data_IF_525922127567
#
_entry.id   IF_525922127567
#
_cell.length_a   1.000
_cell.length_b   1.000
_cell.length_c   1.000
_cell.angle_alpha   90.00
_cell.angle_beta   90.00
_cell.angle_gamma   90.00
#
_symmetry.space_group_name_H-M   'P 1'
#
loop_
_entity.id
_entity.type
_entity.pdbx_description
1 polymer ?
#
# COMPACT_ATOMS: atom_id res chain seq x y z
N UNK A 1 1.52 15.23 -25.97
CA UNK A 1 0.93 15.56 -24.75
C UNK A 1 0.42 17.49 -24.36
N UNK A 2 -0.61 17.30 -24.21
CA UNK A 2 -0.90 18.49 -24.14
C UNK A 2 -0.21 19.31 -22.49
N UNK A 3 0.34 20.26 -23.06
CA UNK A 3 1.31 20.96 -22.03
C UNK A 3 0.04 21.18 -20.46
N UNK A 4 0.80 21.13 -19.49
CA UNK A 4 -0.10 21.17 -18.14
C UNK A 4 -0.09 22.53 -17.99
N UNK A 5 -1.27 22.99 -17.49
CA UNK A 5 -1.52 24.33 -17.38
C UNK A 5 -0.53 24.86 -16.76
N UNK A 6 -0.17 25.94 -16.66
CA UNK A 6 0.95 27.24 -15.88
C UNK A 6 0.49 27.22 -14.67
N UNK A 7 1.52 26.40 -13.78
CA UNK A 7 1.02 27.32 -12.03
C UNK A 7 0.18 25.15 -11.64
N UNK A 8 0.16 24.27 -12.54
CA UNK A 8 0.09 22.80 -11.78
C UNK A 8 0.70 22.47 -10.70
N UNK A 9 -0.28 21.91 -9.66
CA UNK A 9 0.43 21.08 -8.99
C UNK A 9 0.14 19.55 -8.40
N UNK A 10 1.29 18.63 -7.64
CA UNK A 10 1.28 17.08 -8.07
C UNK A 10 0.87 17.09 -6.56
N UNK A 11 0.14 16.28 -5.96
CA UNK A 11 0.35 15.82 -4.72
C UNK A 11 0.36 14.43 -4.20
N UNK A 12 1.53 13.84 -3.40
CA UNK A 12 2.43 12.83 -3.25
C UNK A 12 1.64 12.52 -1.90
N UNK A 13 1.30 11.13 -1.44
CA UNK A 13 0.86 10.89 0.11
C UNK A 13 1.73 9.59 0.41
N UNK A 14 2.36 9.67 1.72
CA UNK A 14 2.88 8.68 2.24
C UNK A 14 2.06 7.99 3.80
N UNK A 15 1.15 6.94 3.32
CA UNK A 15 0.70 6.28 4.12
C UNK A 15 1.44 5.17 4.96
N UNK A 16 2.01 5.79 5.92
CA UNK A 16 2.92 5.26 6.58
C UNK A 16 2.50 4.14 7.68
N UNK A 17 3.28 3.49 8.62
CA UNK A 17 3.09 2.74 9.82
C UNK A 17 2.34 3.61 10.89
N UNK A 18 3.32 5.12 11.12
CA UNK A 18 3.38 6.18 12.34
C UNK A 18 2.49 7.11 11.63
N UNK A 19 2.22 7.69 10.59
CA UNK A 19 1.55 9.01 10.06
C UNK A 19 0.79 8.81 8.81
N UNK A 20 0.11 9.46 8.29
CA UNK A 20 -0.08 9.94 7.03
C UNK A 20 0.39 11.37 6.36
N UNK A 21 1.24 11.11 5.64
CA UNK A 21 2.10 12.37 5.29
C UNK A 21 1.26 12.93 3.58
N UNK A 22 1.52 14.18 3.41
CA UNK A 22 0.86 15.13 2.11
C UNK A 22 2.25 15.95 1.66
N UNK A 23 2.48 15.42 0.77
CA UNK A 23 3.66 17.14 -0.03
C UNK A 23 3.27 17.05 -1.05
N UNK A 24 3.41 18.68 -1.73
CA UNK A 24 2.64 19.63 -2.40
C UNK A 24 3.86 19.61 -3.53
N UNK A 25 3.98 19.28 -4.83
CA UNK A 25 4.94 19.66 -5.48
C UNK A 25 4.58 20.67 -6.99
N UNK A 26 5.02 22.01 -7.07
CA UNK A 26 5.01 22.64 -8.25
C UNK A 26 5.52 21.68 -9.61
N UNK A 27 5.32 22.60 -10.45
CA UNK A 27 5.61 22.06 -12.06
C UNK A 27 7.20 21.40 -12.62
N UNK A 28 7.79 22.29 -11.20
CA UNK A 28 9.17 21.86 -11.09
C UNK A 28 9.43 21.05 -10.17
N UNK A 29 8.79 20.46 -9.58
CA UNK A 29 9.37 19.37 -8.87
C UNK A 29 9.63 19.56 -7.55
N UNK A 30 9.59 20.94 -7.46
CA UNK A 30 10.16 22.03 -5.99
C UNK A 30 8.83 21.33 -4.52
N UNK A 31 9.34 20.92 -4.01
CA UNK A 31 8.37 20.87 -2.15
C UNK A 31 7.78 22.70 -2.13
N UNK A 32 6.23 22.75 -2.52
CA UNK A 32 5.96 23.72 -1.92
C UNK A 32 5.32 23.64 -0.60
N UNK A 33 4.69 22.41 -0.04
CA UNK A 33 4.05 22.04 1.30
C UNK A 33 4.14 20.97 1.60
N UNK A 34 4.13 20.53 2.65
CA UNK A 34 4.47 19.69 3.56
C UNK A 34 3.19 19.54 4.66
N UNK A 35 2.48 18.49 5.04
CA UNK A 35 1.36 18.54 6.48
C UNK A 35 2.00 16.88 6.71
N UNK A 36 1.67 16.29 8.19
CA UNK A 36 1.34 15.65 8.44
C UNK A 36 0.94 14.72 9.68
N UNK A 37 -0.10 13.60 10.05
CA UNK A 37 -0.90 13.59 10.79
C UNK A 37 -0.19 12.47 11.41
N UNK A 38 0.81 12.44 12.73
CA UNK A 38 1.21 11.56 13.87
C UNK A 38 -0.09 10.69 14.02
N UNK A 39 0.07 9.31 13.86
CA UNK A 39 -1.51 8.84 14.52
C UNK A 39 -1.61 8.45 16.35
N UNK A 40 -0.30 8.80 16.51
CA UNK A 40 -0.46 8.32 18.33
C UNK A 40 -1.04 9.94 18.72
N UNK A 41 0.02 10.71 18.30
CA UNK A 41 -0.71 12.41 19.09
C UNK A 41 -1.48 13.30 18.42
N UNK A 42 -1.69 12.68 16.94
CA UNK A 42 -3.11 13.59 16.47
C UNK A 42 -4.30 12.76 16.88
N UNK A 43 -4.28 11.43 16.68
CA UNK A 43 -5.58 10.34 16.64
C UNK A 43 -5.27 9.73 18.04
N UNK A 44 -5.57 10.59 19.43
CA UNK A 44 -4.71 9.47 20.62
C UNK A 44 -6.03 8.45 20.99
N UNK A 45 -7.46 8.56 20.50
CA UNK A 45 -8.97 7.91 20.87
C UNK A 45 -8.54 6.53 20.43
N UNK A 46 -7.81 6.55 18.75
CA UNK A 46 -7.14 4.86 18.50
C UNK A 46 -6.31 4.39 19.64
N UNK A 47 -5.66 4.97 20.58
CA UNK A 47 -5.02 4.11 21.59
C UNK A 47 -3.47 3.61 21.16
N UNK A 48 -3.37 3.70 19.73
CA UNK A 48 -2.45 2.80 19.06
C UNK A 48 -0.92 3.41 20.05
N UNK A 49 0.00 2.50 19.79
CA UNK A 49 1.62 2.63 20.63
C UNK A 49 2.49 2.39 18.81
N UNK A 50 3.26 3.31 18.24
CA UNK A 50 3.65 3.71 16.72
C UNK A 50 2.70 3.39 16.07
N UNK A 51 1.44 3.94 16.04
CA UNK A 51 0.52 3.45 14.93
C UNK A 51 -0.07 2.17 14.77
N UNK A 52 0.01 1.53 15.47
CA UNK A 52 -0.37 0.04 15.96
C UNK A 52 -0.56 -0.98 17.44
N UNK A 53 -1.65 -1.67 17.39
CA UNK A 53 -1.45 -2.83 18.55
C UNK A 53 -0.99 -3.64 17.73
N UNK A 54 -0.41 -4.51 19.32
CA UNK A 54 0.37 -5.30 19.36
C UNK A 54 -0.37 -6.24 20.32
N UNK A 55 -1.11 -7.87 19.76
CA UNK A 55 -1.74 -8.22 20.75
C UNK A 55 -0.59 -9.30 21.76
N UNK A 56 -0.25 -9.08 23.01
CA UNK A 56 0.25 -10.05 23.71
C UNK A 56 -0.38 -11.48 23.75
N UNK A 57 -1.60 -11.66 23.09
CA UNK A 57 -2.35 -13.01 23.33
C UNK A 57 -2.21 -13.78 22.10
N UNK A 58 -1.51 -13.15 21.06
CA UNK A 58 -1.66 -13.52 19.74
C UNK A 58 -0.48 -13.18 19.11
N UNK A 59 0.75 -14.40 19.81
CA UNK A 59 2.05 -13.84 19.69
C UNK A 59 2.47 -13.60 17.91
N UNK A 60 3.16 -12.29 17.78
CA UNK A 60 3.19 -11.50 16.31
C UNK A 60 2.47 -10.82 15.64
N UNK A 61 1.19 -11.08 16.24
CA UNK A 61 0.38 -10.39 15.78
C UNK A 61 0.37 -8.73 16.09
N UNK A 62 0.19 -8.38 14.58
CA UNK A 62 0.30 -6.44 14.41
C UNK A 62 -0.72 -6.14 13.56
N UNK A 63 -1.18 -5.38 14.02
CA UNK A 63 -2.42 -4.50 13.35
C UNK A 63 -3.04 -3.45 13.63
N UNK A 64 -3.61 -2.43 12.51
CA UNK A 64 -3.46 -0.79 12.76
C UNK A 64 -4.88 -0.85 12.30
N UNK A 65 -5.84 0.04 13.48
CA UNK A 65 -7.51 0.15 13.27
C UNK A 65 -7.68 0.71 11.55
N UNK A 66 -8.27 0.29 10.07
CA UNK A 66 -8.53 0.82 9.54
C UNK A 66 -8.95 2.22 9.09
N UNK A 67 -9.80 2.27 10.12
CA UNK A 67 -10.51 3.59 10.04
C UNK A 67 -9.45 5.08 10.21
N UNK A 68 -8.20 4.41 11.57
CA UNK A 68 -7.15 5.63 11.43
C UNK A 68 -6.78 6.19 9.87
N UNK A 69 -6.56 5.60 9.32
CA UNK A 69 -5.90 5.88 8.22
C UNK A 69 -7.01 6.87 7.55
N UNK A 70 -8.49 6.41 7.37
CA UNK A 70 -9.22 7.47 7.04
C UNK A 70 -9.13 8.81 7.99
N UNK A 71 -9.26 8.44 8.81
CA UNK A 71 -9.49 9.70 9.77
C UNK A 71 -8.48 10.95 9.70
N UNK A 72 -6.95 10.03 9.59
CA UNK A 72 -5.80 10.83 9.05
C UNK A 72 -6.07 11.33 7.58
N UNK A 73 -6.39 10.84 7.03
CA UNK A 73 -6.92 11.21 5.45
C UNK A 73 -7.65 12.70 5.08
N UNK A 74 -8.71 13.05 6.37
CA UNK A 74 -10.12 13.51 6.38
C UNK A 74 -8.85 14.73 7.26
N UNK A 75 -7.95 14.57 7.93
CA UNK A 75 -7.43 15.75 8.72
C UNK A 75 -6.24 15.88 7.98
N UNK A 76 -5.58 14.97 7.31
CA UNK A 76 -4.45 15.96 6.17
C UNK A 76 -4.74 17.19 4.68
N UNK A 77 -5.79 16.69 4.20
CA UNK A 77 -6.65 17.39 3.58
C UNK A 77 -7.33 18.91 4.29
N UNK A 78 -7.76 18.28 5.34
CA UNK A 78 -8.16 19.70 6.42
C UNK A 78 -7.25 20.31 6.32
N UNK A 79 -5.92 20.31 7.06
CA UNK A 79 -4.88 21.31 7.45
C UNK A 79 -4.22 21.82 6.25
N UNK A 80 -4.37 20.68 5.26
CA UNK A 80 -3.74 21.39 3.67
C UNK A 80 -5.10 22.65 3.23
N UNK A 81 -6.11 22.24 3.30
CA UNK A 81 -7.59 23.71 2.96
C UNK A 81 -7.13 24.83 3.67
N UNK A 82 -6.70 24.56 5.54
CA UNK A 82 -6.74 25.69 5.87
C UNK A 82 -5.38 26.44 5.90
N UNK A 83 -4.39 25.93 5.18
CA UNK A 83 -3.08 26.74 4.74
C UNK A 83 -2.92 27.34 3.53
N UNK A 84 -4.23 26.99 2.48
CA UNK A 84 -4.69 27.68 1.74
C UNK A 84 -4.07 27.01 0.53
N UNK A 85 -4.01 25.71 0.58
CA UNK A 85 -3.43 25.16 -0.45
C UNK A 85 -4.90 25.18 -2.18
N UNK A 86 -4.68 25.73 -2.95
CA UNK A 86 -5.47 25.80 -4.26
C UNK A 86 -5.48 24.15 -4.76
N UNK A 87 -6.58 23.40 -4.30
CA UNK A 87 -6.63 22.51 -4.77
C UNK A 87 -7.28 22.24 -6.37
N UNK A 88 -7.89 23.29 -6.70
CA UNK A 88 -8.47 23.42 -8.30
C UNK A 88 -6.85 23.72 -9.09
N UNK A 89 -5.81 23.75 -8.51
CA UNK A 89 -4.30 23.27 -9.83
C UNK A 89 -3.80 22.16 -9.77
N UNK A 90 -4.45 21.15 -8.33
CA UNK A 90 -3.77 19.43 -8.74
C UNK A 90 -4.68 19.31 -9.83
N UNK A 91 -2.99 18.57 -10.57
CA UNK A 91 -3.40 18.07 -12.11
C UNK A 91 -3.29 16.20 -11.94
N UNK A 92 -2.41 15.89 -10.44
CA UNK A 92 -2.87 14.58 -10.70
C UNK A 92 -2.28 14.72 -9.35
N UNK A 93 -2.92 13.47 -8.50
CA UNK A 93 -2.21 12.70 -7.24
C UNK A 93 -1.62 11.23 -7.08
N UNK A 94 -0.94 10.95 -6.55
CA UNK A 94 -0.38 9.45 -6.25
C UNK A 94 -0.34 9.24 -4.77
N UNK A 95 0.36 7.99 -4.11
CA UNK A 95 1.01 7.73 -2.72
C UNK A 95 2.03 6.53 -2.47
N UNK A 96 2.09 6.69 -1.73
CA UNK A 96 2.92 5.11 -0.89
C UNK A 96 1.84 4.74 0.12
N UNK A 97 1.62 3.42 0.15
CA UNK A 97 1.37 2.67 1.34
C UNK A 97 2.38 1.84 1.81
N UNK A 98 2.26 1.69 3.03
CA UNK A 98 3.30 0.91 4.08
C UNK A 98 2.76 -0.75 3.42
N UNK A 99 3.96 -1.11 2.77
CA UNK A 99 3.73 -2.19 1.84
C UNK A 99 2.87 -3.37 2.92
N UNK A 100 2.17 -4.72 2.08
CA UNK A 100 1.82 -5.98 2.48
C UNK A 100 1.06 -6.19 3.14
N UNK A 101 0.20 -4.51 4.27
CA UNK A 101 -0.73 -4.73 4.68
C UNK A 101 -1.94 -4.35 3.95
N UNK A 102 -3.39 -4.98 4.21
CA UNK A 102 -4.17 -5.23 3.97
C UNK A 102 -5.75 -5.19 4.50
N UNK A 103 -5.95 -4.33 3.29
CA UNK A 103 -7.70 -3.59 3.68
C UNK A 103 -8.66 -4.98 3.18
N UNK A 104 -10.09 -5.52 4.48
CA UNK A 104 -10.71 -6.20 3.68
C UNK A 104 -12.42 -5.23 3.48
N UNK A 105 -12.76 -5.11 2.54
CA UNK A 105 -14.15 -4.41 2.17
C UNK A 105 -15.43 -5.20 2.19
N UNK A 106 -15.89 -5.33 3.31
CA UNK A 106 -17.44 -5.81 3.30
C UNK A 106 -18.57 -5.33 2.26
N UNK A 107 -18.97 -6.52 1.79
CA UNK A 107 -20.27 -6.59 0.71
C UNK A 107 -21.06 -5.29 0.55
N UNK A 108 -21.04 -4.32 -0.47
CA UNK A 108 -21.65 -2.89 -0.52
C UNK A 108 -20.69 -1.56 -0.11
N UNK A 109 -19.62 -2.00 -0.28
CA UNK A 109 -18.81 -1.01 0.04
C UNK A 109 -18.17 -0.27 -1.34
N UNK A 110 -18.43 -0.86 -2.45
CA UNK A 110 -18.03 -0.21 -3.55
C UNK A 110 -19.13 0.65 -3.88
N UNK A 111 -20.15 0.21 -3.70
CA UNK A 111 -21.55 1.50 -3.42
C UNK A 111 -21.30 2.94 -2.80
N UNK A 112 -20.91 2.45 -1.72
CA UNK A 112 -20.20 3.53 -0.67
C UNK A 112 -19.34 4.69 -1.45
N UNK A 113 -18.30 3.88 -1.84
CA UNK A 113 -17.40 4.74 -2.65
C UNK A 113 -17.94 5.20 -4.07
N UNK A 114 -18.89 4.96 -4.33
CA UNK A 114 -19.24 5.60 -5.32
C UNK A 114 -20.28 6.74 -5.39
N UNK A 115 -20.75 6.39 -4.10
CA UNK A 115 -21.64 7.87 -3.33
C UNK A 115 -22.05 8.38 -2.33
N UNK A 116 -20.34 8.64 -2.43
CA UNK A 116 -19.76 9.71 -0.75
C UNK A 116 -20.67 10.90 -0.61
N UNK A 117 -21.07 11.34 0.40
CA UNK A 117 -21.46 12.85 0.43
C UNK A 117 -20.82 13.57 0.72
N UNK A 118 -20.42 14.92 -0.10
CA UNK A 118 -19.40 15.80 0.00
C UNK A 118 -19.66 16.46 1.29
N UNK A 119 -21.36 16.62 1.47
CA UNK A 119 -21.14 17.25 3.47
C UNK A 119 -20.86 16.54 3.98
N UNK A 120 -20.58 15.65 4.10
CA UNK A 120 -19.84 14.46 5.55
C UNK A 120 -17.94 14.19 5.75
N UNK A 121 -17.70 14.06 7.02
CA UNK A 121 -16.39 13.75 6.75
C UNK A 121 -16.31 12.43 6.04
N UNK A 122 -15.71 11.88 5.56
CA UNK A 122 -14.91 10.22 5.33
C UNK A 122 -15.23 9.58 6.25
N UNK A 123 -14.61 9.44 7.72
CA UNK A 123 -14.32 8.85 8.47
C UNK A 123 -15.94 8.65 9.13
N UNK A 124 -17.08 9.03 8.97
CA UNK A 124 -18.14 9.01 9.43
C UNK A 124 -19.07 7.90 8.24
N UNK A 125 -18.52 8.16 6.89
CA UNK A 125 -19.24 7.63 5.70
C UNK A 125 -18.46 5.99 5.88
N UNK A 126 -17.36 5.71 6.35
CA UNK A 126 -16.39 4.46 6.15
C UNK A 126 -17.17 3.68 7.49
N UNK A 127 -17.67 3.94 8.67
CA UNK A 127 -17.55 3.40 10.09
C UNK A 127 -18.16 1.26 9.63
N UNK A 128 -18.94 1.37 8.68
CA UNK A 128 -19.17 -0.04 8.47
C UNK A 128 -18.65 -0.97 7.21
N UNK A 129 -17.81 -0.13 6.35
CA UNK A 129 -17.38 -0.66 5.11
C UNK A 129 -16.80 -1.55 5.05
N UNK A 130 -15.96 -1.95 6.22
CA UNK A 130 -15.10 -3.20 6.93
C UNK A 130 -15.31 -4.53 7.21
N UNK A 131 -15.01 -5.48 6.58
CA UNK A 131 -14.89 -6.85 6.81
C UNK A 131 -14.79 -7.02 8.49
N UNK A 132 -13.70 -6.89 8.67
CA UNK A 132 -12.59 -6.45 9.94
C UNK A 132 -12.24 -5.23 10.07
N UNK A 133 -12.37 -4.91 11.36
CA UNK A 133 -11.90 -3.42 11.87
C UNK A 133 -10.28 -2.89 12.14
N UNK A 134 -9.41 -4.38 12.23
CA UNK A 134 -7.91 -4.54 12.55
C UNK A 134 -7.41 -5.09 10.94
N UNK A 135 -6.28 -3.94 10.24
CA UNK A 135 -5.66 -4.56 9.08
C UNK A 135 -4.66 -5.14 9.58
N UNK A 136 -3.90 -6.15 8.96
CA UNK A 136 -2.92 -6.77 9.35
C UNK A 136 -1.59 -5.76 8.57
N UNK A 137 -0.33 -5.34 9.07
CA UNK A 137 0.13 -4.95 8.62
C UNK A 137 2.00 -5.47 8.48
N UNK A 138 3.12 -4.69 7.87
CA UNK A 138 4.48 -5.65 7.56
C UNK A 138 4.74 -5.87 8.77
N UNK A 139 4.66 -5.62 9.96
CA UNK A 139 5.36 -5.83 11.38
C UNK A 139 4.59 -7.44 11.62
N UNK A 140 3.91 -7.86 11.12
CA UNK A 140 3.22 -8.92 11.87
C UNK A 140 3.39 -10.50 11.52
N UNK A 141 4.02 -11.22 11.91
CA UNK A 141 5.01 -12.13 11.84
C UNK A 141 4.11 -13.94 12.35
N UNK A 142 2.73 -13.38 12.36
CA UNK A 142 1.85 -14.73 13.28
C UNK A 142 1.30 -15.60 12.18
N UNK A 143 1.96 -15.57 10.72
CA UNK A 143 1.46 -16.78 9.72
C UNK A 143 2.37 -17.57 9.33
N UNK A 144 3.21 -18.07 10.65
CA UNK A 144 4.62 -19.30 9.74
C UNK A 144 4.22 -20.13 9.38
N UNK A 145 2.58 -20.88 10.07
CA UNK A 145 2.08 -21.90 9.42
C UNK A 145 1.72 -21.66 8.06
N UNK A 146 0.97 -20.80 7.52
CA UNK A 146 0.21 -20.49 6.31
C UNK A 146 1.43 -20.14 5.44
N UNK A 147 2.47 -19.81 5.76
CA UNK A 147 3.22 -19.92 5.09
C UNK A 147 4.11 -20.86 4.33
N UNK A 148 3.94 -21.96 5.25
CA UNK A 148 4.73 -23.50 5.24
C UNK A 148 3.65 -23.92 4.07
N UNK A 149 2.70 -24.03 4.58
CA UNK A 149 1.20 -24.38 3.31
C UNK A 149 0.86 -23.86 2.22
N UNK A 150 1.44 -22.56 2.17
CA UNK A 150 1.62 -21.87 0.78
C UNK A 150 2.59 -22.30 -0.10
N UNK A 151 3.46 -22.18 0.62
CA UNK A 151 4.68 -23.12 0.26
C UNK A 151 4.98 -24.56 -0.01
N UNK A 152 4.51 -25.09 0.56
CA UNK A 152 4.26 -26.43 -0.09
C UNK A 152 2.84 -26.79 -1.27
N UNK A 153 2.13 -26.17 -0.91
CA UNK A 153 1.30 -26.29 -2.34
C UNK A 153 1.48 -26.19 -3.46
N UNK A 154 2.60 -25.13 -3.44
CA UNK A 154 3.38 -24.30 -4.73
C UNK A 154 4.11 -25.44 -5.37
N UNK A 155 5.37 -26.12 -4.42
CA UNK A 155 5.60 -26.64 -4.91
C UNK A 155 7.45 -26.61 -4.14
N UNK A 156 7.76 -25.80 -3.37
CA UNK A 156 8.42 -25.72 -2.11
C UNK A 156 8.59 -23.87 -2.10
N UNK A 157 9.88 -23.61 -1.33
CA UNK A 157 10.15 -22.36 -1.46
C UNK A 157 10.82 -21.49 -2.22
N UNK A 158 11.66 -22.58 -2.95
CA UNK A 158 12.45 -22.34 -4.22
C UNK A 158 11.27 -21.40 -5.46
N UNK A 159 10.30 -22.28 -5.89
CA UNK A 159 9.44 -22.35 -6.84
C UNK A 159 8.47 -21.29 -6.36
N UNK A 160 7.94 -20.68 -5.31
CA UNK A 160 7.19 -19.68 -4.85
C UNK A 160 7.83 -18.51 -4.93
N UNK A 161 9.37 -18.67 -5.01
CA UNK A 161 10.43 -17.37 -4.91
C UNK A 161 10.41 -17.22 -6.08
N UNK A 162 10.68 -18.34 -7.04
CA UNK A 162 10.46 -18.16 -8.88
C UNK A 162 9.73 -17.73 -9.47
N UNK A 163 8.11 -17.61 -8.68
CA UNK A 163 6.93 -17.24 -9.00
C UNK A 163 7.02 -15.75 -8.90
N UNK A 164 7.04 -15.92 -7.45
CA UNK A 164 6.04 -14.58 -6.87
C UNK A 164 7.01 -13.34 -6.62
N UNK A 165 8.75 -13.57 -6.87
CA UNK A 165 9.86 -12.95 -6.30
C UNK A 165 10.37 -12.91 -4.89
N UNK A 166 9.48 -13.65 -3.71
CA UNK A 166 9.94 -14.04 -2.57
C UNK A 166 9.50 -15.47 -2.53
N UNK A 167 10.17 -16.15 -1.45
CA UNK A 167 9.74 -17.52 -0.69
C UNK A 167 8.91 -16.67 0.26
N UNK A 168 7.97 -17.72 0.83
CA UNK A 168 6.60 -17.79 2.05
C UNK A 168 7.36 -16.91 3.11
N UNK A 169 6.93 -15.59 3.50
CA UNK A 169 7.50 -14.23 5.13
C UNK A 169 5.77 -14.06 5.46
N UNK A 170 5.79 -14.21 6.73
CA UNK A 170 4.56 -13.71 7.89
C UNK A 170 3.86 -12.84 7.23
N UNK A 171 4.83 -11.41 7.12
CA UNK A 171 4.08 -10.10 7.05
C UNK A 171 3.39 -9.90 5.47
N UNK A 172 3.58 -11.03 4.36
CA UNK A 172 3.21 -10.86 3.01
C UNK A 172 1.67 -11.26 3.16
N UNK A 173 0.92 -10.39 2.31
CA UNK A 173 -0.49 -10.68 2.24
C UNK A 173 -1.64 -11.72 1.78
N UNK A 174 -0.19 -12.42 1.00
CA UNK A 174 -0.79 -14.56 0.59
C UNK A 174 -1.26 -15.22 2.13
N UNK A 175 -0.06 -15.49 3.06
CA UNK A 175 0.07 -15.43 4.04
C UNK A 175 -1.01 -14.65 5.15
N UNK A 176 -1.17 -13.52 4.98
CA UNK A 176 -2.42 -13.21 6.13
C UNK A 176 -3.94 -13.42 5.60
N UNK A 177 -4.04 -13.28 4.18
CA UNK A 177 -5.19 -13.96 3.97
C UNK A 177 -5.55 -14.95 4.08
N UNK A 178 -4.76 -15.67 4.09
CA UNK A 178 -4.67 -17.30 4.42
C UNK A 178 -5.38 -17.33 5.84
N UNK A 179 -4.50 -16.87 6.73
CA UNK A 179 -4.72 -16.29 8.31
C UNK A 179 -6.22 -16.53 8.68
N UNK A 180 -6.49 -15.08 7.74
CA UNK A 180 -7.78 -14.73 8.15
C UNK A 180 -9.28 -15.60 7.47
N UNK A 181 -9.18 -15.92 6.15
CA UNK A 181 -9.73 -17.10 6.13
C UNK A 181 -9.69 -18.66 6.80
N UNK A 182 -9.24 -18.80 7.21
CA UNK A 182 -8.85 -20.33 8.19
C UNK A 182 -9.62 -19.61 9.18
N UNK A 183 -9.27 -18.43 10.04
CA UNK A 183 -9.44 -18.30 11.47
C UNK A 183 -10.73 -17.99 11.51
N UNK A 184 -11.44 -17.15 10.29
CA UNK A 184 -12.28 -16.02 10.12
C UNK A 184 -13.10 -16.47 9.04
N UNK A 185 -13.56 -17.65 8.79
CA UNK A 185 -14.69 -17.71 7.67
C UNK A 185 -15.68 -16.77 7.21
N UNK A 186 -16.20 -16.36 8.40
CA UNK A 186 -17.38 -15.74 8.00
C UNK A 186 -16.82 -14.15 7.74
N UNK A 187 -15.65 -13.71 7.87
CA UNK A 187 -15.23 -12.21 7.74
C UNK A 187 -14.62 -12.20 6.16
N UNK A 188 -14.04 -13.46 5.95
CA UNK A 188 -13.78 -13.65 4.29
C UNK A 188 -14.93 -13.95 3.58
N UNK A 189 -15.88 -14.33 4.04
CA UNK A 189 -17.10 -15.09 3.33
C UNK A 189 -17.73 -13.49 3.09
N UNK A 190 -17.93 -12.71 3.84
CA UNK A 190 -18.47 -11.20 3.77
C UNK A 190 -17.72 -10.18 3.13
N UNK A 191 -16.16 -10.54 2.91
CA UNK A 191 -15.56 -9.27 2.04
C UNK A 191 -15.63 -9.55 0.53
N UNK A 192 -15.84 -8.81 -0.40
CA UNK A 192 -15.71 -8.25 -1.12
C UNK A 192 -14.95 -8.28 -2.38
N UNK A 193 -13.73 -7.20 -1.61
CA UNK A 193 -12.50 -6.62 -2.34
C UNK A 193 -11.25 -6.34 -1.07
N UNK A 194 -10.34 -7.17 -1.52
CA UNK A 194 -9.15 -7.61 -0.72
C UNK A 194 -8.12 -6.09 -1.54
N UNK A 195 -7.30 -4.93 -0.66
CA UNK A 195 -6.62 -4.12 -1.04
C UNK A 195 -5.04 -4.06 -0.37
N UNK A 196 -3.90 -3.73 -0.90
CA UNK A 196 -3.21 -3.40 0.28
C UNK A 196 -3.61 -1.97 0.58
N UNK A 197 -2.36 -1.19 1.75
CA UNK A 197 -2.63 0.36 2.19
C UNK A 197 -2.66 1.08 0.53
N UNK A 198 -1.74 0.71 -0.17
CA UNK A 198 -1.88 1.46 -1.19
C UNK A 198 -3.16 1.82 -2.04
N UNK A 199 -3.35 0.39 -2.41
CA UNK A 199 -4.46 0.43 -3.51
C UNK A 199 -5.85 0.84 -2.57
N UNK A 200 -6.13 0.62 -1.12
CA UNK A 200 -7.28 1.01 -0.35
C UNK A 200 -7.06 2.79 -0.62
N UNK A 201 -6.34 3.43 -0.11
CA UNK A 201 -5.88 4.59 -0.51
C UNK A 201 -6.13 5.62 -2.03
N UNK A 202 -5.48 4.77 -2.41
CA UNK A 202 -6.19 5.12 -4.56
C UNK A 202 -7.74 4.92 -4.72
N UNK A 203 -8.30 3.84 -4.01
CA UNK A 203 -9.83 3.68 -4.08
C UNK A 203 -10.24 4.94 -3.84
N UNK A 204 -10.34 5.44 -2.67
CA UNK A 204 -11.00 6.24 -1.89
C UNK A 204 -10.67 7.57 -2.71
N UNK A 205 -9.84 8.11 -2.85
CA UNK A 205 -9.74 9.30 -3.82
C UNK A 205 -10.08 8.88 -5.52
N UNK A 206 -10.27 7.71 -5.88
CA UNK A 206 -11.19 7.60 -7.18
C UNK A 206 -12.62 7.37 -7.17
N UNK A 207 -13.21 7.02 -5.93
CA UNK A 207 -14.65 6.40 -5.80
C UNK A 207 -14.86 5.02 -5.96
N UNK A 208 -13.99 4.36 -6.41
CA UNK A 208 -14.21 3.17 -6.69
C UNK A 208 -12.63 2.02 -7.09
N UNK A 209 -13.09 1.04 -6.72
CA UNK A 209 -11.84 0.19 -5.93
C UNK A 209 -10.51 0.29 -7.04
N UNK A 210 -9.66 1.05 -6.66
CA UNK A 210 -8.18 0.72 -7.59
C UNK A 210 -7.67 -0.46 -7.56
N UNK A 211 -7.21 -1.11 -8.51
CA UNK A 211 -6.08 -2.22 -9.20
C UNK A 211 -4.86 -1.87 -7.94
N UNK A 212 -4.74 -3.27 -7.45
CA UNK A 212 -3.21 -3.11 -6.89
C UNK A 212 -1.95 -2.91 -8.23
N UNK A 213 -1.31 -2.60 -7.83
CA UNK A 213 -0.37 -1.97 -8.52
C UNK A 213 0.91 -3.21 -8.77
N UNK A 214 1.63 -3.50 -10.14
CA UNK A 214 2.65 -4.44 -10.35
C UNK A 214 3.13 -4.82 -8.95
N UNK A 215 4.02 -3.42 -8.58
CA UNK A 215 5.30 -2.96 -8.06
C UNK A 215 4.77 -4.00 -6.54
N UNK A 216 3.85 -2.91 -5.77
CA UNK A 216 3.44 -3.46 -4.46
C UNK A 216 2.60 -4.91 -4.36
N UNK A 217 2.06 -5.61 -5.69
CA UNK A 217 1.31 -6.68 -5.32
C UNK A 217 2.28 -7.95 -5.47
N UNK A 218 3.36 -7.46 -5.65
CA UNK A 218 4.76 -8.74 -5.44
C UNK A 218 4.67 -9.21 -4.06
N UNK A 219 4.75 -7.96 -3.36
CA UNK A 219 4.44 -7.62 -1.68
C UNK A 219 3.79 -8.65 -1.17
N UNK A 220 3.25 -9.43 -2.12
CA UNK A 220 1.92 -10.44 -1.46
C UNK A 220 1.84 -12.24 -1.54
N UNK A 221 3.01 -12.46 -2.32
CA UNK A 221 2.93 -14.08 -2.55
C UNK A 221 1.99 -14.81 -3.47
N UNK A 222 1.27 -13.91 -4.12
CA UNK A 222 0.13 -13.97 -4.82
C UNK A 222 0.38 -13.59 -6.42
N UNK A 223 1.30 -12.52 -6.93
CA UNK A 223 1.76 -12.21 -8.22
C UNK A 223 2.85 -13.41 -9.20
N UNK A 224 2.66 -13.95 -10.00
CA UNK A 224 3.41 -14.42 -11.20
C UNK A 224 4.11 -12.99 -11.88
N UNK A 225 5.78 -12.68 -11.23
CA UNK A 225 6.22 -11.27 -11.33
C UNK A 225 6.65 -11.32 -13.43
N UNK A 226 6.72 -12.37 -13.74
CA UNK A 226 7.90 -12.44 -14.79
C UNK A 226 5.56 -12.00 -15.40
N UNK A 227 5.13 -12.24 -15.57
CA UNK A 227 3.71 -12.66 -16.88
C UNK A 227 2.69 -10.95 -16.01
N UNK A 228 3.73 -10.54 -14.80
CA UNK A 228 2.64 -9.46 -13.73
C UNK A 228 1.14 -9.62 -13.66
N UNK A 229 0.50 -10.78 -14.00
CA UNK A 229 -0.62 -11.37 -13.13
C UNK A 229 -0.29 -12.24 -12.24
N UNK A 230 -2.02 -12.54 -11.73
CA UNK A 230 -2.32 -13.51 -10.83
C UNK A 230 -1.80 -14.91 -10.95
N UNK A 231 -1.31 -15.47 -10.17
CA UNK A 231 -0.48 -16.92 -10.14
C UNK A 231 -1.96 -17.67 -9.50
N UNK A 232 -2.56 -18.38 -10.55
CA UNK A 232 -3.43 -19.48 -10.30
C UNK A 232 -3.15 -20.34 -9.20
N UNK A 233 -1.96 -20.65 -8.87
CA UNK A 233 -1.25 -21.95 -8.03
C UNK A 233 -1.06 -21.31 -6.62
N UNK A 234 -0.85 -19.79 -6.65
CA UNK A 234 -0.75 -19.36 -5.47
C UNK A 234 -1.87 -18.67 -4.81
N UNK A 235 -2.91 -18.55 -5.66
CA UNK A 235 -4.21 -18.01 -5.19
C UNK A 235 -4.93 -19.35 -4.83
N UNK A 236 -5.00 -20.28 -5.50
CA UNK A 236 -5.32 -22.02 -4.95
C UNK A 236 -5.19 -22.49 -3.41
N UNK A 237 -3.65 -22.24 -3.57
CA UNK A 237 -2.74 -22.42 -2.70
C UNK A 237 -3.40 -21.37 -0.83
N UNK A 238 -3.72 -19.71 -1.45
CA UNK A 238 -4.15 -19.26 -0.11
C UNK A 238 -5.55 -19.52 0.09
N UNK A 239 -6.37 -18.94 -1.25
CA UNK A 239 -7.84 -18.58 -0.43
C UNK A 239 -8.96 -19.13 -1.43
N UNK A 240 -9.98 -19.95 -1.41
CA UNK A 240 -11.00 -19.55 -2.63
C UNK A 240 -11.61 -18.77 -3.10
N UNK A 241 -12.29 -18.32 -4.09
CA UNK A 241 -12.57 -16.87 -4.99
C UNK A 241 -11.59 -15.74 -5.01
N UNK A 242 -10.35 -16.10 -4.48
CA UNK A 242 -9.15 -15.16 -3.53
C UNK A 242 -9.21 -14.49 -5.44
N UNK A 243 -9.55 -14.64 -6.29
CA UNK A 243 -8.95 -13.69 -7.41
C UNK A 243 -9.94 -12.23 -7.85
N UNK A 244 -11.33 -12.91 -7.49
CA UNK A 244 -12.33 -12.24 -7.80
C UNK A 244 -12.25 -10.80 -6.80
N UNK A 245 -11.77 -10.89 -5.57
CA UNK A 245 -11.56 -10.30 -4.30
C UNK A 245 -10.69 -9.29 -4.50
N UNK A 246 -9.30 -9.73 -5.02
CA UNK A 246 -8.49 -8.85 -5.48
C UNK A 246 -8.69 -7.87 -6.77
N UNK A 247 -9.35 -8.36 -7.80
CA UNK A 247 -9.43 -8.06 -9.02
C UNK A 247 -7.90 -8.09 -10.34
N UNK A 248 -8.26 -7.13 -11.13
CA UNK A 248 -7.10 -7.05 -12.09
C UNK A 248 -6.03 -6.25 -11.79
N UNK A 249 -4.87 -6.52 -11.68
CA UNK A 249 -3.26 -5.88 -11.36
C UNK A 249 -3.05 -4.93 -12.31
N UNK A 250 -2.80 -3.40 -12.26
CA UNK A 250 -2.39 -2.62 -13.22
C UNK A 250 -0.81 -1.98 -12.95
N UNK A 251 -0.11 -1.46 -14.25
CA UNK A 251 1.23 -0.71 -13.93
C UNK A 251 0.83 -0.17 -12.77
N UNK A 252 2.41 0.17 -12.56
CA UNK A 252 2.13 1.64 -11.18
C UNK A 252 1.92 2.78 -11.76
N UNK A 253 2.17 2.98 -12.94
CA UNK A 253 2.03 4.60 -13.51
C UNK A 253 1.20 4.56 -14.20
N UNK A 254 -0.32 3.88 -14.39
CA UNK A 254 -1.58 3.92 -14.82
C UNK A 254 -2.36 4.52 -13.88
N UNK A 255 -3.57 5.19 -14.95
CA UNK A 255 -4.09 6.03 -14.26
C UNK A 255 -5.52 5.30 -14.01
N UNK A 256 -6.01 5.42 -12.55
CA UNK A 256 -7.31 4.88 -12.24
C UNK A 256 -8.34 5.54 -12.55
N UNK A 257 -8.44 6.80 -12.66
CA UNK A 257 -9.49 7.28 -13.09
C UNK A 257 -9.43 9.18 -12.30
N UNK A 258 -10.51 9.67 -12.80
CA UNK A 258 -10.87 10.80 -12.54
C UNK A 258 -10.72 11.12 -11.01
N UNK A 259 -10.46 12.00 -10.43
CA UNK A 259 -10.88 12.28 -8.88
C UNK A 259 -12.10 11.85 -8.77
N UNK A 260 -12.93 11.27 -7.24
CA UNK A 260 -14.47 11.49 -7.14
C UNK A 260 -14.66 12.99 -6.89
N UNK A 261 -16.36 12.54 -7.65
CA UNK A 261 -17.33 13.60 -7.07
C UNK A 261 -16.79 14.56 -5.61
N UNK A 262 -16.73 13.77 -4.67
CA UNK A 262 -16.72 14.06 -3.15
C UNK A 262 -15.53 15.34 -2.77
N UNK A 263 -14.36 14.65 -3.40
CA UNK A 263 -13.29 15.80 -3.19
C UNK A 263 -13.24 16.94 -4.51
N UNK A 264 -14.03 17.03 -5.73
CA UNK A 264 -14.01 18.26 -6.40
C UNK A 264 -15.35 19.28 -5.06
N UNK A 265 -16.28 18.46 -5.08
CA UNK A 265 -17.46 19.19 -4.43
C UNK A 265 -16.78 20.35 -2.76
N UNK A 266 -16.53 19.11 -2.39
CA UNK A 266 -15.87 19.08 -0.84
C UNK A 266 -14.46 20.23 -0.56
N UNK A 267 -13.35 19.72 -1.47
CA UNK A 267 -12.04 20.74 -1.27
C UNK A 267 -11.85 21.64 -2.82
N UNK A 268 -12.60 21.66 -3.32
CA UNK A 268 -12.61 21.88 -4.60
C UNK A 268 -11.29 21.56 -5.53
N UNK A 269 -11.01 20.38 -6.16
CA UNK A 269 -9.88 20.03 -6.40
C UNK A 269 -10.77 20.20 -8.42
N UNK A 270 -10.12 20.15 -9.05
CA UNK A 270 -9.89 19.77 -10.48
C UNK A 270 -11.11 18.73 -10.80
N UNK A 271 -11.83 18.39 -11.12
CA UNK A 271 -12.55 17.26 -11.79
C UNK A 271 -12.12 16.69 -13.12
N UNK A 272 -10.69 16.93 -13.67
CA UNK A 272 -9.79 16.45 -14.63
C UNK A 272 -8.26 16.44 -13.49
N UNK A 273 -8.34 16.32 -12.45
CA UNK A 273 -7.20 15.72 -11.32
C UNK A 273 -7.31 14.30 -11.64
N UNK A 274 -6.21 13.49 -12.02
CA UNK A 274 -6.22 12.22 -12.02
C UNK A 274 -5.52 11.80 -10.85
N UNK A 275 -6.05 10.46 -10.32
CA UNK A 275 -5.62 9.35 -9.59
C UNK A 275 -5.07 8.58 -10.32
N UNK A 276 -3.40 8.57 -9.87
CA UNK A 276 -2.46 7.51 -10.67
C UNK A 276 -3.02 6.59 -9.52
N UNK A 277 -2.48 4.90 -10.02
CA UNK A 277 -1.92 4.18 -9.20
C UNK A 277 -1.37 4.50 -8.14
N UNK A 278 -1.41 4.10 -6.64
CA UNK A 278 -0.71 4.10 -5.74
C UNK A 278 0.30 2.97 -5.72
N UNK A 279 1.61 2.82 -4.92
CA UNK A 279 2.31 1.91 -4.51
C UNK A 279 3.18 1.80 -3.31
N UNK A 280 3.14 0.93 -3.12
CA UNK A 280 4.64 0.17 -1.96
C UNK A 280 5.33 1.55 -1.40
N UNK A 281 5.76 1.84 -0.62
CA UNK A 281 6.67 2.79 0.00
C UNK A 281 8.05 2.72 -0.45
N UNK A 282 8.65 1.34 -0.65
CA UNK A 282 10.20 1.16 -0.97
C UNK A 282 10.24 1.22 -2.19
N UNK A 283 9.00 0.74 -3.15
CA UNK A 283 8.64 0.98 -4.69
C UNK A 283 8.39 2.76 -4.76
N UNK A 284 8.18 3.25 -4.26
CA UNK A 284 8.17 5.23 -4.41
C UNK A 284 9.76 5.46 -4.08
N UNK A 285 9.87 5.10 -2.96
CA UNK A 285 11.16 5.83 -2.48
C UNK A 285 12.35 5.34 -3.74
N UNK A 286 12.18 4.12 -4.34
CA UNK A 286 13.46 3.88 -5.50
C UNK A 286 12.77 5.24 -6.21
N UNK A 287 11.61 5.13 -7.03
CA UNK A 287 10.89 6.20 -8.04
C UNK A 287 11.70 7.28 -7.61
N UNK A 288 11.25 7.96 -6.18
CA UNK A 288 12.14 9.31 -5.47
C UNK A 288 13.43 9.73 -5.42
N UNK A 289 14.25 8.59 -5.89
CA UNK A 289 15.36 8.52 -5.40
C UNK A 289 16.05 8.34 -6.86
N UNK A 290 15.07 8.33 -7.71
CA UNK A 290 15.62 8.26 -8.86
C UNK A 290 16.49 7.29 -9.59
N UNK A 291 16.77 6.15 -9.37
CA UNK A 291 17.12 4.73 -9.57
C UNK A 291 16.46 4.56 -10.51
N UNK A 292 17.95 4.04 -11.56
CA UNK A 292 17.41 3.84 -12.68
C UNK A 292 18.22 3.00 -13.45
N UNK A 293 19.31 3.05 -13.38
CA UNK A 293 20.14 2.05 -14.17
C UNK A 293 20.52 0.85 -13.33
N UNK A 294 20.52 -0.44 -14.13
CA UNK A 294 21.47 -1.08 -13.18
C UNK A 294 22.62 -1.38 -12.68
N UNK A 295 22.94 -1.09 -11.67
CA UNK A 295 23.80 -1.21 -10.19
C UNK A 295 23.90 0.33 -9.67
N UNK A 296 22.57 1.07 -9.92
CA UNK A 296 22.47 1.90 -8.85
C UNK A 296 21.50 1.36 -7.76
N UNK A 297 22.29 1.82 -6.27
CA UNK A 297 21.98 1.51 -5.26
C UNK A 297 21.55 2.46 -4.03
N UNK A 298 20.00 2.30 -3.87
CA UNK A 298 19.50 3.08 -2.50
C UNK A 298 20.18 1.91 -0.72
N UNK A 299 20.39 2.76 -0.08
CA UNK A 299 20.57 2.41 1.24
C UNK A 299 20.18 2.91 2.16
N UNK A 300 18.50 2.67 2.64
CA UNK A 300 18.02 3.22 3.82
C UNK A 300 18.38 2.24 5.18
N UNK A 301 19.32 3.46 5.72
CA UNK A 301 19.50 2.65 7.04
C UNK A 301 18.88 3.51 8.11
N UNK A 302 18.31 2.33 9.30
CA UNK A 302 17.18 2.84 10.40
C UNK A 302 17.48 1.94 11.08
N UNK A 303 16.19 1.29 11.52
CA UNK A 303 16.06 0.10 13.17
C UNK A 303 15.99 -0.94 12.38
N UNK A 304 15.66 -1.34 10.88
CA UNK A 304 16.14 -2.04 10.26
C UNK A 304 17.20 -1.75 8.87
N UNK A 305 18.08 -2.03 8.44
CA UNK A 305 18.26 -1.04 6.65
C UNK A 305 17.91 -2.17 5.76
N UNK A 306 17.35 -1.15 4.72
CA UNK A 306 17.33 -1.77 3.77
C UNK A 306 17.73 -1.29 2.22
N UNK A 307 18.52 -2.61 1.59
CA UNK A 307 19.10 -1.95 0.46
C UNK A 307 18.03 -2.34 -0.81
N UNK A 308 17.86 -1.20 -1.52
CA UNK A 308 17.30 -1.50 -2.86
C UNK A 308 18.38 -1.22 -3.67
N UNK A 309 17.93 -2.32 -5.07
CA UNK A 309 18.85 -1.81 -6.32
C UNK A 309 17.80 -2.15 -7.46
N UNK A 310 18.68 -2.01 -8.56
CA UNK A 310 17.61 -2.45 -9.74
C UNK A 310 18.45 -3.72 -10.78
N UNK A 311 17.40 -4.42 -11.20
CA UNK A 311 17.95 -5.68 -11.85
C UNK A 311 17.31 -5.77 -13.35
N UNK A 312 17.65 -5.88 -14.16
CA UNK A 312 17.12 -6.45 -15.50
C UNK A 312 16.92 -8.04 -15.62
N UNK A 313 18.03 -8.99 -14.27
CA UNK A 313 17.01 -9.98 -15.10
C UNK A 313 17.38 -10.42 -13.34
N UNK A 314 16.35 -10.29 -13.09
CA UNK A 314 16.23 -11.09 -11.12
C UNK A 314 16.53 -12.48 -11.40
N UNK A 315 17.11 -12.91 -10.18
CA UNK A 315 17.29 -14.54 -9.88
C UNK A 315 16.53 -14.24 -8.32
N UNK A 316 15.14 -14.58 -8.08
CA UNK A 316 14.66 -15.08 -6.87
C UNK A 316 14.86 -15.90 -6.26
N UNK A 317 15.32 -15.85 -4.63
CA UNK A 317 16.08 -16.87 -4.09
C UNK A 317 15.51 -17.44 -2.64
N UNK A 318 15.82 -17.43 -1.99
CA UNK A 318 15.35 -18.05 -0.66
C UNK A 318 15.57 -16.72 0.47
N UNK A 319 16.10 -15.17 0.07
CA UNK A 319 16.83 -14.31 0.75
C UNK A 319 16.65 -13.28 -0.29
N UNK A 320 15.72 -12.48 0.13
CA UNK A 320 15.35 -11.15 -0.53
C UNK A 320 14.25 -10.81 -1.01
N UNK A 321 13.54 -9.80 -2.20
CA UNK A 321 12.90 -9.88 -2.52
C UNK A 321 12.52 -9.32 -3.75
N UNK A 322 12.02 -9.85 -5.09
CA UNK A 322 12.02 -9.45 -6.24
C UNK A 322 10.60 -8.79 -6.55
N UNK A 323 10.59 -7.51 -7.18
CA UNK A 323 9.43 -6.32 -7.10
C UNK A 323 9.68 -6.31 -8.89
N UNK A 324 8.46 -6.32 -9.14
CA UNK A 324 8.71 -5.44 -10.97
C UNK A 324 9.00 -3.97 -10.34
N UNK A 325 9.65 -3.37 -10.86
CA UNK A 325 10.31 -1.54 -10.82
C UNK A 325 9.05 -0.69 -11.44
N UNK A 326 8.31 -0.17 -10.18
CA UNK A 326 7.14 0.87 -10.57
C UNK A 326 7.66 2.04 -11.65
N UNK A 327 8.85 2.18 -12.10
CA UNK A 327 8.85 3.24 -13.07
C UNK A 327 9.20 2.70 -14.52
N UNK A 328 10.08 1.62 -14.04
CA UNK A 328 10.55 0.69 -15.30
C UNK A 328 9.63 -0.52 -16.08
N UNK A 329 9.17 -0.50 -17.22
CA UNK A 329 8.53 -1.28 -17.60
C UNK A 329 9.02 -2.44 -18.08
N UNK A 330 10.42 -2.81 -17.94
CA UNK A 330 11.28 -4.24 -18.12
C UNK A 330 11.86 -4.65 -17.26
N UNK A 331 12.64 -3.62 -16.55
CA UNK A 331 13.07 -3.80 -14.78
C UNK A 331 12.24 -4.26 -13.37
N UNK A 332 13.09 -4.82 -12.95
CA UNK A 332 13.10 -5.16 -11.61
C UNK A 332 13.84 -4.49 -10.32
N UNK A 333 12.91 -4.17 -9.40
CA UNK A 333 13.23 -3.95 -7.85
C UNK A 333 13.91 -5.02 -7.17
N UNK A 334 15.04 -5.13 -6.53
CA UNK A 334 15.55 -6.07 -5.96
C UNK A 334 15.66 -5.62 -4.71
N UNK A 335 15.25 -6.08 -3.01
CA UNK A 335 14.86 -5.49 -1.80
C UNK A 335 16.04 -6.83 -0.99
N UNK A 336 16.97 -6.51 0.12
CA UNK A 336 17.30 -7.43 0.94
C UNK A 336 17.73 -5.98 2.47
N UNK A 337 16.42 -6.80 3.24
CA UNK A 337 16.25 -6.35 4.46
C UNK A 337 17.31 -7.37 5.54
N UNK A 338 17.95 -6.10 6.57
CA UNK A 338 18.85 -6.59 7.04
C UNK A 338 18.25 -6.22 8.55
N UNK A 339 17.93 -7.19 9.50
CA UNK A 339 16.77 -7.12 10.98
C UNK A 339 18.30 -6.00 11.99
N UNK A 340 19.50 -6.27 11.61
CA UNK A 340 20.69 -5.75 12.69
C UNK A 340 21.01 -3.97 11.86
N UNK A 341 20.04 -3.02 12.20
CA UNK A 341 20.50 -2.06 11.64
C UNK A 341 21.00 -0.90 12.77
N UNK A 342 20.26 0.62 12.73
CA UNK A 342 20.75 1.30 13.95
C UNK A 342 20.60 0.59 15.41
N UNK A 343 20.70 -0.43 15.67
CA UNK A 343 20.42 -0.98 17.21
C UNK A 343 21.43 -1.31 17.42
N UNK A 344 21.84 -2.48 16.45
CA UNK A 344 23.57 -2.94 16.61
C UNK A 344 24.61 -1.88 16.17
N UNK A 345 24.33 -0.99 15.71
CA UNK A 345 25.53 -0.11 15.35
C UNK A 345 25.78 0.49 16.79
N UNK A 346 24.45 1.21 17.48
CA UNK A 346 24.27 1.79 18.55
C UNK A 346 25.08 1.32 19.94
N UNK A 347 24.39 -0.22 19.73
CA UNK A 347 25.25 -1.07 21.21
C UNK A 347 26.38 -1.40 20.76
N UNK A 348 26.95 -0.83 19.84
CA UNK A 348 28.77 -0.87 19.65
C UNK A 348 29.88 0.03 20.32
N UNK A 349 28.89 1.41 20.92
CA UNK A 349 29.54 2.30 21.05
C UNK A 349 29.32 2.38 22.53
#
# INVERSE_FOLDING_TARGET
>A
MAALPPGSLFLGFDSSTQSLKATVLDCNLNVIQLDQIHFDSDLPHYKTKDGVYRDPSDSGRIVSPTLMWIEALDLVLQRLSKSGLDFGKVAALSGSGQQHGSVYWKNGSSSLLSSLDSNKPLLDQFRNAFSISESPIWMDSSTTAQCREIEQAVGGAIELARITGSRGYERFTGPQIKKIFQKQPDVYNSTERISLVSSFMASIFAGKYASIDHADGAGMNLMDIEKKTWSKVALEATAPGLEEKLGALAPAYAVVGPIASYFVERYKFSKDCLVVHWSGDNPNSLAGLTLSVPGDLGISLGTSDTVIGISSDPKPGLEGHVFPNPVDTKGYMVMLCYKNGSLTREGMH
#
